data_IF_445188316935
#
_entry.id   IF_445188316935
#
_cell.length_a   1.000
_cell.length_b   1.000
_cell.length_c   1.000
_cell.angle_alpha   90.00
_cell.angle_beta   90.00
_cell.angle_gamma   90.00
#
_symmetry.space_group_name_H-M   'P 1'
#
loop_
_entity.id
_entity.type
_entity.pdbx_description
1 polymer ?
#
# COMPACT_ATOMS: atom_id res chain seq x y z
N UNK A 1 41.72 6.34 13.08
CA UNK A 1 40.79 5.86 11.47
C UNK A 1 39.83 4.70 12.22
N UNK A 2 38.97 4.56 12.18
CA UNK A 2 37.95 3.30 12.14
C UNK A 2 38.46 2.28 12.11
N UNK A 3 38.63 1.40 12.26
CA UNK A 3 39.19 0.10 11.79
C UNK A 3 38.38 -0.52 10.54
N UNK A 4 39.23 -1.37 9.72
CA UNK A 4 38.12 -1.94 8.48
C UNK A 4 37.03 -2.70 8.91
N UNK A 5 37.02 -3.74 9.89
CA UNK A 5 35.83 -4.08 9.88
C UNK A 5 34.35 -3.10 10.42
N UNK A 6 34.81 -1.96 11.18
CA UNK A 6 34.04 -1.40 11.66
C UNK A 6 33.57 -0.33 10.58
N UNK A 7 34.66 -0.06 9.43
CA UNK A 7 34.13 0.66 8.12
C UNK A 7 32.83 0.11 7.73
N UNK A 8 33.21 -1.08 7.32
CA UNK A 8 32.10 -2.20 6.48
C UNK A 8 30.78 -2.50 7.22
N UNK A 9 31.52 -2.62 8.43
CA UNK A 9 29.89 -2.66 9.54
C UNK A 9 28.79 -1.04 9.47
N UNK A 10 29.46 0.15 9.55
CA UNK A 10 28.80 0.94 9.15
C UNK A 10 28.19 1.46 7.26
N UNK A 11 29.12 1.06 6.24
CA UNK A 11 28.92 0.67 5.14
C UNK A 11 27.56 0.06 5.10
N UNK A 12 27.38 -1.16 5.60
CA UNK A 12 26.25 -2.30 5.62
C UNK A 12 25.37 -1.32 6.12
N UNK A 13 25.56 -0.63 7.38
CA UNK A 13 23.73 -0.44 7.93
C UNK A 13 23.66 0.78 6.48
N UNK A 14 24.07 1.71 6.26
CA UNK A 14 23.75 2.58 4.94
C UNK A 14 23.34 1.56 4.12
N UNK A 15 23.72 0.71 3.20
CA UNK A 15 23.58 0.15 2.45
C UNK A 15 21.84 -0.29 2.64
N UNK A 16 21.66 -0.80 4.08
CA UNK A 16 20.54 -1.34 4.35
C UNK A 16 19.57 -0.29 4.21
N UNK A 17 19.79 0.72 4.94
CA UNK A 17 18.72 2.03 5.04
C UNK A 17 18.70 2.59 3.53
N UNK A 18 19.68 2.65 2.64
CA UNK A 18 18.92 2.59 1.21
C UNK A 18 18.33 2.09 0.64
N UNK A 19 17.98 0.67 1.33
CA UNK A 19 17.39 -0.97 0.43
C UNK A 19 16.28 -0.05 1.20
N UNK A 20 15.97 -0.18 2.14
CA UNK A 20 14.54 0.16 3.12
C UNK A 20 13.77 1.29 2.28
N UNK A 21 14.45 2.69 2.44
CA UNK A 21 14.02 3.88 1.99
C UNK A 21 13.68 3.21 0.27
N UNK A 22 14.18 2.99 -0.86
CA UNK A 22 13.64 2.36 -1.93
C UNK A 22 12.59 0.91 -2.09
N UNK A 23 12.23 0.04 -1.08
CA UNK A 23 11.40 -0.76 -0.75
C UNK A 23 9.77 0.21 -0.37
N UNK A 24 9.92 1.23 0.37
CA UNK A 24 8.81 2.12 1.32
C UNK A 24 8.49 2.47 0.07
N UNK A 25 9.66 3.69 -0.64
CA UNK A 25 8.80 4.44 -2.16
C UNK A 25 8.44 3.44 -3.23
N UNK A 26 8.84 2.09 -3.45
CA UNK A 26 8.44 1.17 -4.53
C UNK A 26 7.28 0.77 -3.95
N UNK A 27 6.71 0.06 -2.55
CA UNK A 27 5.45 0.06 -2.30
C UNK A 27 4.57 1.36 -2.15
N UNK A 28 5.21 1.94 -1.90
CA UNK A 28 3.98 3.70 -2.23
C UNK A 28 3.20 3.73 -3.62
N UNK A 29 4.33 3.10 -4.75
CA UNK A 29 4.29 3.38 -5.76
C UNK A 29 2.88 2.47 -6.51
N UNK A 30 3.40 1.08 -6.34
CA UNK A 30 2.95 0.28 -6.71
C UNK A 30 1.74 0.39 -6.34
N UNK A 31 1.51 0.79 -4.92
CA UNK A 31 0.19 0.17 -4.01
C UNK A 31 -1.33 1.75 -4.43
N UNK A 32 -0.40 3.05 -4.79
CA UNK A 32 -1.19 3.38 -5.24
C UNK A 32 -1.72 3.51 -6.64
N UNK A 33 -0.30 2.48 -8.03
CA UNK A 33 -1.09 2.64 -9.30
C UNK A 33 -1.70 1.32 -9.15
N UNK A 34 -1.50 0.40 -8.10
CA UNK A 34 -2.94 -0.49 -8.42
C UNK A 34 -4.40 -0.60 -7.62
N UNK A 35 -4.11 1.15 -6.77
CA UNK A 35 -5.20 1.31 -6.24
C UNK A 35 -6.16 1.86 -7.51
N UNK A 36 -5.35 2.90 -8.16
CA UNK A 36 -5.87 3.54 -9.36
C UNK A 36 -6.58 2.89 -11.01
N UNK A 37 -6.00 1.60 -10.63
CA UNK A 37 -6.25 0.38 -11.76
C UNK A 37 -7.57 -0.42 -11.20
N UNK A 38 -7.47 -0.85 -9.92
CA UNK A 38 -8.96 -0.94 -9.37
C UNK A 38 -10.44 -0.21 -9.25
N UNK A 39 -9.76 1.00 -8.98
CA UNK A 39 -11.14 2.13 -8.83
C UNK A 39 -11.65 1.97 -9.97
N UNK A 40 -10.89 2.51 -11.64
CA UNK A 40 -11.21 2.64 -12.52
C UNK A 40 -11.75 1.44 -13.05
N UNK A 41 -11.40 0.18 -12.96
CA UNK A 41 -12.30 -1.70 -12.86
C UNK A 41 -13.30 -1.60 -12.36
N UNK A 42 -13.58 -1.20 -10.66
CA UNK A 42 -14.73 -1.00 -10.45
C UNK A 42 -15.79 -0.21 -10.86
N UNK A 43 -15.47 1.03 -11.41
CA UNK A 43 -15.97 2.40 -12.01
C UNK A 43 -16.64 1.97 -13.07
N UNK A 44 -15.66 1.66 -13.74
CA UNK A 44 -16.78 0.71 -15.40
C UNK A 44 -17.19 -0.31 -15.17
N UNK A 45 -17.48 -1.09 -14.20
CA UNK A 45 -18.77 -1.98 -13.83
C UNK A 45 -19.80 -1.37 -13.80
N UNK A 46 -20.27 -0.38 -13.03
CA UNK A 46 -21.62 0.66 -12.44
C UNK A 46 -21.49 1.46 -13.84
N UNK A 47 -20.23 2.30 -14.66
CA UNK A 47 -21.06 3.06 -15.56
C UNK A 47 -21.80 3.60 -16.09
N UNK A 48 -22.69 2.54 -16.38
CA UNK A 48 -24.36 2.38 -17.28
C UNK A 48 -25.37 2.85 -16.02
N UNK A 49 -25.23 2.94 -14.66
CA UNK A 49 -25.99 3.20 -13.56
C UNK A 49 -25.98 4.70 -13.44
N UNK A 50 -26.78 5.05 -12.80
CA UNK A 50 -27.31 6.47 -12.63
C UNK A 50 -26.34 6.85 -11.60
N UNK A 51 -25.31 8.48 -11.93
CA UNK A 51 -24.06 8.46 -11.17
C UNK A 51 -24.02 8.36 -9.75
N UNK A 52 -25.33 9.09 -9.05
CA UNK A 52 -25.06 9.03 -7.46
C UNK A 52 -25.51 7.28 -7.06
N UNK A 53 -26.25 6.86 -7.77
CA UNK A 53 -26.28 5.14 -7.21
C UNK A 53 -25.29 4.61 -7.70
N UNK A 54 -24.10 4.62 -8.39
CA UNK A 54 -22.73 3.63 -8.98
C UNK A 54 -21.82 4.73 -8.07
N UNK A 55 -21.80 5.67 -7.54
CA UNK A 55 -20.80 6.37 -6.54
C UNK A 55 -21.14 6.12 -5.45
N UNK A 56 -22.02 5.75 -5.02
CA UNK A 56 -22.84 5.37 -3.47
C UNK A 56 -22.59 4.29 -3.16
N UNK A 57 -22.38 3.46 -4.37
CA UNK A 57 -22.15 1.53 -4.72
C UNK A 57 -20.62 1.69 -3.88
N UNK A 58 -19.70 2.14 -4.95
CA UNK A 58 -18.37 1.77 -4.81
C UNK A 58 -17.74 2.86 -3.81
N UNK A 59 -18.20 3.89 -3.16
CA UNK A 59 -17.68 4.38 -1.48
C UNK A 59 -18.15 3.36 -1.06
N UNK A 60 -19.52 2.62 -0.50
CA UNK A 60 -19.51 1.71 0.63
C UNK A 60 -18.51 0.55 0.47
N UNK A 61 -18.37 -0.01 -0.90
CA UNK A 61 -17.32 -1.20 -1.23
C UNK A 61 -16.45 -0.97 -0.33
N UNK A 62 -15.64 0.75 -0.85
CA UNK A 62 -14.43 1.13 -0.53
C UNK A 62 -13.66 1.02 1.42
N UNK A 63 -15.00 2.09 1.47
CA UNK A 63 -14.93 2.20 2.96
C UNK A 63 -15.30 1.31 4.02
N UNK A 64 -16.04 0.35 3.65
CA UNK A 64 -16.26 -0.99 3.96
C UNK A 64 -15.03 -1.69 4.87
N UNK A 65 -14.55 -1.96 3.30
CA UNK A 65 -13.13 -2.84 3.07
C UNK A 65 -11.96 -1.64 3.92
N UNK A 66 -11.68 -0.66 4.25
CA UNK A 66 -10.93 0.24 4.85
C UNK A 66 -11.27 0.00 6.38
N UNK A 67 -12.28 -0.77 6.52
CA UNK A 67 -12.85 -0.55 7.96
C UNK A 67 -12.86 1.06 8.41
N UNK A 68 -13.43 1.64 7.49
CA UNK A 68 -13.54 2.69 7.97
C UNK A 68 -15.40 3.29 7.54
N UNK A 69 -16.17 3.28 8.66
CA UNK A 69 -17.63 3.71 8.69
C UNK A 69 -17.64 5.05 8.87
N UNK A 70 -18.53 5.45 7.28
CA UNK A 70 -18.76 6.71 6.62
C UNK A 70 -19.29 7.54 8.14
N UNK A 71 -19.83 6.92 9.24
CA UNK A 71 -20.50 8.02 10.46
C UNK A 71 -19.45 8.32 11.10
N UNK A 72 -18.11 7.37 11.55
CA UNK A 72 -17.11 7.19 12.31
C UNK A 72 -16.09 9.08 11.56
N UNK A 73 -16.25 8.26 9.98
CA UNK A 73 -14.83 8.89 9.36
C UNK A 73 -15.94 9.48 8.32
N UNK A 74 -16.72 11.13 8.53
CA UNK A 74 -17.61 11.65 7.77
C UNK A 74 -16.56 12.40 7.06
N UNK A 75 -15.48 12.76 7.20
CA UNK A 75 -14.25 13.69 6.63
C UNK A 75 -13.73 12.88 5.37
N UNK A 76 -13.26 11.54 5.85
CA UNK A 76 -12.90 10.64 5.01
C UNK A 76 -14.14 10.36 3.82
N UNK A 77 -14.81 10.26 4.66
CA UNK A 77 -15.93 9.97 3.27
C UNK A 77 -16.55 10.96 2.23
N UNK A 78 -16.61 12.10 2.46
CA UNK A 78 -16.61 13.06 1.97
C UNK A 78 -15.23 13.04 0.39
N UNK A 79 -14.34 12.81 0.71
CA UNK A 79 -12.70 12.65 -0.31
C UNK A 79 -13.21 11.77 -0.79
N UNK A 80 -13.72 10.53 -0.61
CA UNK A 80 -14.16 9.39 -0.95
C UNK A 80 -15.05 9.27 -1.79
N UNK A 81 -16.32 10.26 -1.56
CA UNK A 81 -17.31 10.29 -2.61
C UNK A 81 -16.79 11.14 -4.23
N UNK A 82 -15.96 12.06 -3.43
CA UNK A 82 -15.41 12.98 -4.26
C UNK A 82 -14.19 12.03 -5.81
N UNK A 83 -13.61 11.53 -4.79
CA UNK A 83 -12.50 10.37 -5.71
C UNK A 83 -13.51 9.38 -6.77
N UNK A 84 -14.48 8.56 -6.04
CA UNK A 84 -14.90 7.81 -6.99
C UNK A 84 -15.97 8.34 -8.33
N UNK A 85 -16.45 9.93 -7.67
CA UNK A 85 -17.30 10.71 -8.61
C UNK A 85 -16.56 10.77 -10.17
N UNK A 86 -14.76 11.21 -9.52
CA UNK A 86 -13.91 11.23 -10.71
C UNK A 86 -13.67 10.27 -11.42
N UNK A 87 -13.66 9.25 -10.61
CA UNK A 87 -13.32 8.04 -11.59
C UNK A 87 -14.49 7.51 -12.65
N UNK A 88 -16.22 7.87 -12.08
CA UNK A 88 -17.00 7.50 -12.68
C UNK A 88 -17.06 8.35 -13.72
N UNK A 89 -16.59 9.59 -14.24
CA UNK A 89 -16.80 10.64 -15.30
C UNK A 89 -15.69 10.34 -15.89
N UNK A 90 -14.31 9.90 -15.42
CA UNK A 90 -13.18 9.36 -16.59
C UNK A 90 -13.42 8.02 -17.00
N UNK A 91 -13.97 7.13 -16.18
CA UNK A 91 -14.27 5.65 -16.68
C UNK A 91 -15.48 5.94 -17.78
N UNK A 92 -16.72 6.82 -18.15
CA UNK A 92 -17.51 7.54 -19.06
C UNK A 92 -16.64 8.37 -19.98
N UNK A 93 -16.12 8.86 -19.69
CA UNK A 93 -15.19 9.92 -20.76
C UNK A 93 -13.69 10.31 -20.33
N UNK A 94 -12.73 9.53 -20.97
CA UNK A 94 -11.36 10.02 -20.72
C UNK A 94 -10.84 11.33 -21.28
N UNK A 95 -10.73 11.86 -20.57
CA UNK A 95 -10.03 13.21 -20.78
C UNK A 95 -9.12 13.71 -20.05
N UNK A 96 -8.42 14.80 -20.08
CA UNK A 96 -7.47 15.85 -20.22
C UNK A 96 -7.69 16.63 -18.55
N UNK A 97 -9.24 17.18 -18.53
CA UNK A 97 -10.17 17.52 -18.02
C UNK A 97 -10.38 16.98 -16.66
N UNK A 98 -11.04 15.15 -16.52
CA UNK A 98 -11.12 14.62 -16.23
C UNK A 98 -10.05 13.75 -15.25
N UNK A 99 -8.50 13.70 -16.05
CA UNK A 99 -7.63 13.41 -15.23
C UNK A 99 -7.28 14.53 -14.41
N UNK A 100 -7.18 15.54 -14.62
CA UNK A 100 -6.86 16.57 -13.77
C UNK A 100 -8.34 16.80 -12.50
N UNK A 101 -9.00 16.67 -12.42
CA UNK A 101 -10.16 16.20 -11.28
C UNK A 101 -10.06 14.87 -10.97
N UNK A 102 -9.34 13.79 -11.30
CA UNK A 102 -9.09 12.55 -10.45
C UNK A 102 -7.60 12.88 -9.94
N UNK A 103 -6.10 13.81 -10.06
CA UNK A 103 -5.61 14.07 -9.99
C UNK A 103 -5.61 14.87 -8.62
N UNK A 104 -6.63 15.86 -8.20
CA UNK A 104 -6.80 16.57 -7.28
C UNK A 104 -7.95 15.56 -6.32
N UNK A 105 -8.68 14.93 -6.60
CA UNK A 105 -9.50 14.51 -5.73
C UNK A 105 -8.65 13.10 -4.97
N UNK A 106 -7.66 12.95 -5.66
CA UNK A 106 -6.65 11.83 -5.08
C UNK A 106 -5.21 12.40 -3.91
N UNK A 107 -5.39 13.89 -4.29
CA UNK A 107 -4.30 14.43 -3.43
C UNK A 107 -5.22 15.01 -2.47
N UNK A 108 -6.80 15.27 -2.37
CA UNK A 108 -7.53 15.29 -1.73
C UNK A 108 -7.58 14.38 -0.18
N UNK A 109 -7.98 13.12 -0.69
CA UNK A 109 -8.28 11.98 -0.24
C UNK A 109 -6.69 11.10 0.83
N UNK A 110 -5.76 12.00 0.20
CA UNK A 110 -4.67 11.22 0.44
C UNK A 110 -4.10 12.43 1.83
N UNK A 111 -4.62 13.54 1.49
CA UNK A 111 -4.40 14.70 2.83
C UNK A 111 -5.09 14.87 3.94
N UNK A 112 -6.81 13.94 3.71
CA UNK A 112 -7.28 13.85 5.16
C UNK A 112 -7.27 12.53 5.72
N UNK A 113 -6.54 11.23 5.15
CA UNK A 113 -6.02 10.23 5.50
C UNK A 113 -4.60 10.45 6.23
N UNK A 114 -4.25 11.58 5.71
CA UNK A 114 -2.51 11.71 6.44
C UNK A 114 -2.54 12.57 7.65
N UNK A 115 -4.05 13.15 7.48
CA UNK A 115 -4.25 13.52 9.07
C UNK A 115 -4.54 12.24 10.53
N UNK A 116 -4.57 10.99 10.30
CA UNK A 116 -5.19 9.79 10.67
C UNK A 116 -3.40 9.41 11.20
N UNK A 117 -2.86 9.94 10.18
CA UNK A 117 -1.44 8.68 10.37
C UNK A 117 -1.22 7.91 8.94
N UNK A 118 -2.16 8.09 8.10
CA UNK A 118 -2.31 6.62 7.09
C UNK A 118 -1.87 7.99 5.59
N UNK A 119 -2.04 6.72 4.62
CA UNK A 119 -2.52 7.06 3.43
C UNK A 119 -3.13 6.00 2.43
N UNK A 120 -4.06 6.57 0.93
CA UNK A 120 -4.82 5.45 0.07
C UNK A 120 -3.48 4.28 -0.19
N UNK A 121 -2.25 4.94 -0.27
CA UNK A 121 -1.30 3.54 -0.24
C UNK A 121 -1.31 2.77 0.54
N UNK A 122 -1.41 3.31 2.01
CA UNK A 122 -1.13 2.30 2.99
C UNK A 122 -2.19 1.74 3.23
N UNK A 123 -3.98 1.97 2.78
CA UNK A 123 -4.81 0.98 2.84
C UNK A 123 -4.98 0.61 1.58
N UNK A 124 -4.22 0.82 0.64
CA UNK A 124 -4.34 -0.80 -0.61
C UNK A 124 -3.62 -1.45 -0.08
N UNK A 125 -2.18 -0.81 0.19
CA UNK A 125 -1.33 -2.18 0.71
C UNK A 125 -2.03 -3.26 1.81
N UNK A 126 -2.17 -2.97 2.55
CA UNK A 126 -3.07 -3.29 3.61
C UNK A 126 -4.32 -4.27 3.38
N UNK A 127 -4.87 -4.00 1.93
CA UNK A 127 -6.03 -5.05 1.40
C UNK A 127 -5.76 -5.60 0.22
N UNK A 128 -4.97 -5.57 -0.61
CA UNK A 128 -4.78 -5.98 -1.81
C UNK A 128 -4.17 -7.21 -1.78
N UNK A 129 -4.94 -8.50 -2.23
CA UNK A 129 -4.42 -9.89 -2.52
C UNK A 129 -3.61 -9.77 -3.75
N UNK A 130 -3.85 -8.31 -4.87
CA UNK A 130 -2.44 -8.85 -6.04
C UNK A 130 -1.24 -8.23 -5.33
N UNK A 131 -0.80 -8.32 -3.87
CA UNK A 131 0.00 -8.71 -3.34
C UNK A 131 0.68 -9.64 -3.84
N UNK A 132 1.81 -9.27 -5.01
CA UNK A 132 2.40 -10.95 -5.71
C UNK A 132 3.56 -11.33 -5.08
N UNK A 133 3.28 -11.70 -3.70
CA UNK A 133 3.59 -12.89 -2.62
C UNK A 133 5.47 -11.64 -2.31
N UNK A 134 5.92 -11.12 -2.41
CA UNK A 134 6.80 -10.03 -2.45
C UNK A 134 6.69 -9.34 -0.77
N UNK A 135 5.80 -8.31 -1.10
CA UNK A 135 5.41 -7.85 -0.03
C UNK A 135 5.42 -9.19 1.40
N UNK A 136 5.00 -9.75 0.98
CA UNK A 136 5.41 -11.26 1.78
C UNK A 136 6.88 -11.36 2.30
N UNK A 137 7.26 -11.10 1.54
CA UNK A 137 9.12 -11.54 1.52
C UNK A 137 9.44 -9.95 2.46
N UNK A 138 8.41 -9.10 2.50
CA UNK A 138 8.74 -8.14 3.27
C UNK A 138 7.46 -8.43 4.75
N UNK A 139 6.74 -9.31 5.03
CA UNK A 139 6.23 -10.20 5.65
C UNK A 139 5.50 -11.24 5.89
N UNK A 140 5.57 -12.63 5.73
CA UNK A 140 5.53 -13.60 5.10
C UNK A 140 4.47 -14.60 5.15
N UNK A 141 3.92 -15.63 4.68
CA UNK A 141 3.32 -16.70 3.98
C UNK A 141 3.65 -17.92 5.64
N UNK A 142 2.33 -19.00 5.84
CA UNK A 142 2.49 -19.77 6.82
C UNK A 142 3.49 -20.91 6.67
N UNK A 143 3.97 -21.84 7.58
CA UNK A 143 5.27 -22.36 8.17
C UNK A 143 4.81 -24.12 6.98
N UNK A 144 4.10 -24.30 6.54
CA UNK A 144 3.59 -25.69 6.36
C UNK A 144 3.85 -26.06 4.67
N UNK A 145 5.35 -25.67 4.56
CA UNK A 145 5.95 -26.69 3.27
C UNK A 145 6.95 -27.30 3.44
N UNK A 146 7.58 -28.38 3.15
CA UNK A 146 8.06 -29.58 3.43
C UNK A 146 9.35 -29.28 2.59
N UNK A 147 10.71 -29.22 3.21
CA UNK A 147 11.93 -29.76 2.79
C UNK A 147 13.13 -29.14 3.07
N UNK A 148 13.44 -27.82 4.01
CA UNK A 148 14.35 -27.50 4.05
C UNK A 148 15.30 -27.61 5.40
N UNK A 149 16.70 -28.05 4.99
CA UNK A 149 17.38 -27.67 6.16
C UNK A 149 17.80 -26.81 7.00
N UNK A 150 17.84 -26.78 8.58
CA UNK A 150 17.70 -26.05 9.31
C UNK A 150 19.39 -25.12 8.99
N UNK A 151 19.36 -23.92 8.94
CA UNK A 151 20.56 -23.00 9.14
C UNK A 151 20.34 -22.01 10.18
N UNK A 152 21.22 -22.36 11.32
CA UNK A 152 20.86 -21.97 12.76
C UNK A 152 21.94 -20.35 12.71
N UNK A 153 22.20 -20.59 11.77
CA UNK A 153 22.99 -18.86 11.53
C UNK A 153 22.18 -17.57 10.88
N UNK A 154 21.26 -18.00 10.67
CA UNK A 154 20.19 -17.21 9.31
C UNK A 154 19.08 -17.25 9.88
N UNK A 155 18.80 -16.50 10.99
CA UNK A 155 17.74 -15.99 12.26
C UNK A 155 16.36 -16.58 10.55
N UNK A 156 15.33 -16.82 11.30
CA UNK A 156 13.94 -17.50 10.96
C UNK A 156 13.30 -15.93 10.37
N UNK A 157 12.77 -15.61 8.88
CA UNK A 157 12.05 -14.54 8.71
C UNK A 157 10.89 -14.35 9.43
N UNK A 158 10.68 -13.29 10.70
CA UNK A 158 9.42 -13.34 11.42
C UNK A 158 8.40 -13.08 11.53
N UNK A 159 7.27 -13.53 11.41
CA UNK A 159 5.95 -13.38 11.42
C UNK A 159 5.67 -11.70 11.83
N UNK A 160 5.73 -10.72 10.81
CA UNK A 160 4.94 -9.49 11.42
C UNK A 160 6.34 -8.95 11.63
N UNK A 161 7.98 -9.37 11.19
CA UNK A 161 8.97 -8.30 10.86
C UNK A 161 9.42 -7.61 9.39
N UNK A 162 9.90 -6.83 9.41
CA UNK A 162 10.11 -6.45 7.39
C UNK A 162 11.86 -7.27 8.04
N UNK A 163 12.17 -7.94 6.62
CA UNK A 163 12.67 -8.71 6.47
C UNK A 163 14.29 -8.03 6.63
N UNK A 164 14.89 -6.78 6.56
CA UNK A 164 15.60 -5.71 6.90
C UNK A 164 16.03 -6.36 8.42
N UNK A 165 15.19 -6.52 9.30
CA UNK A 165 14.86 -6.96 10.47
C UNK A 165 15.73 -8.50 10.93
N UNK A 166 15.56 -8.90 10.15
CA UNK A 166 16.20 -10.64 10.09
C UNK A 166 17.79 -10.41 9.95
N UNK A 167 18.54 -9.78 10.97
CA UNK A 167 20.34 -9.33 10.81
C UNK A 167 20.90 -11.05 11.45
N UNK A 168 22.30 -10.95 11.56
CA UNK A 168 22.79 -12.16 12.25
C UNK A 168 22.02 -12.55 13.51
N UNK A 169 21.72 -13.60 13.56
CA UNK A 169 21.99 -14.64 14.90
C UNK A 169 22.45 -14.04 16.08
N UNK A 170 21.79 -13.69 17.40
CA UNK A 170 22.66 -13.14 18.56
C UNK A 170 24.11 -12.88 18.99
N UNK A 171 24.11 -14.50 18.57
CA UNK A 171 25.71 -15.14 18.89
C UNK A 171 26.72 -14.81 17.62
N UNK A 172 26.03 -13.82 17.20
CA UNK A 172 27.28 -13.39 15.43
C UNK A 172 27.50 -11.74 15.82
N UNK A 173 26.81 -11.27 17.46
CA UNK A 173 27.25 -9.90 17.29
C UNK A 173 27.90 -9.53 17.92
#
# INVERSE_FOLDING_TARGET
MPHFVEELQQEAGQAIDRMREAALAARHTHARAELMRHMLTTARKVKDRPKAEAVETVVREWMDAWNLGRADWPHIAREMDAFTEAFHDYANDASDDHDAVLRRSCEALDAVLAKEGTSISDQMAWRSQCAHGWWDLVKPVPADLPGRKERPSVPPVEAGKPFWEAGCAGFCR
#
